data_IF_361412090524
#
_entry.id   IF_361412090524
#
_cell.length_a   1.000
_cell.length_b   1.000
_cell.length_c   1.000
_cell.angle_alpha   90.00
_cell.angle_beta   90.00
_cell.angle_gamma   90.00
#
_symmetry.space_group_name_H-M   'P 1'
#
loop_
_entity.id
_entity.type
_entity.pdbx_description
1 polymer ?
#
# COMPACT_ATOMS: atom_id res chain seq x y z
N UNK A 1 35.58 13.09 45.11
CA UNK A 1 34.38 13.08 45.70
C UNK A 1 33.04 12.07 45.28
N UNK A 2 33.52 10.75 45.43
CA UNK A 2 32.79 9.82 44.72
C UNK A 2 31.06 9.56 45.51
N UNK A 3 30.76 9.33 44.63
CA UNK A 3 29.04 9.24 44.60
C UNK A 3 28.55 7.55 44.31
N UNK A 4 28.42 7.28 45.32
CA UNK A 4 27.87 5.79 45.40
C UNK A 4 26.48 5.64 45.01
N UNK A 5 26.22 4.97 43.86
CA UNK A 5 24.36 4.79 43.78
C UNK A 5 24.27 3.49 43.81
N UNK A 6 23.43 3.47 44.70
CA UNK A 6 23.06 1.88 45.28
C UNK A 6 21.29 1.73 44.90
N UNK A 7 21.31 0.36 44.61
CA UNK A 7 19.97 -0.27 43.95
C UNK A 7 19.50 -0.46 45.25
N UNK A 8 17.83 -0.12 45.15
CA UNK A 8 16.90 -0.70 45.59
C UNK A 8 15.78 -1.04 45.01
N UNK A 9 15.49 -2.39 44.85
CA UNK A 9 14.79 -2.97 44.84
C UNK A 9 13.54 -3.37 45.42
N UNK A 10 12.43 -3.47 44.87
CA UNK A 10 10.94 -3.69 45.02
C UNK A 10 10.39 -4.93 44.95
N UNK A 11 9.89 -5.58 45.78
CA UNK A 11 9.32 -6.73 45.61
C UNK A 11 7.66 -6.76 46.03
N UNK A 12 6.69 -7.23 45.11
CA UNK A 12 5.19 -7.40 45.46
C UNK A 12 4.46 -8.25 44.94
N UNK A 13 4.74 -10.04 45.80
CA UNK A 13 4.18 -10.81 45.24
C UNK A 13 2.74 -10.96 45.32
N UNK A 14 2.09 -11.08 44.43
CA UNK A 14 0.59 -11.53 44.33
C UNK A 14 0.66 -12.77 43.83
N UNK A 15 0.06 -14.12 44.10
CA UNK A 15 -0.27 -15.12 43.33
C UNK A 15 -2.02 -15.08 42.98
N UNK A 16 -2.39 -14.88 41.88
CA UNK A 16 -3.77 -15.70 41.61
C UNK A 16 -3.67 -17.04 41.47
N UNK A 17 -4.40 -17.76 41.90
CA UNK A 17 -5.35 -19.15 41.70
C UNK A 17 -6.13 -18.92 40.54
N UNK A 18 -5.60 -20.06 39.44
CA UNK A 18 -6.48 -20.27 38.40
C UNK A 18 -7.06 -21.54 39.36
N UNK A 19 -8.29 -21.50 38.74
CA UNK A 19 -9.18 -22.66 39.54
C UNK A 19 -9.04 -23.50 37.71
N UNK A 20 -8.90 -24.79 37.92
CA UNK A 20 -9.12 -25.98 37.24
C UNK A 20 -10.54 -26.82 37.11
N UNK A 21 -11.58 -26.92 36.54
CA UNK A 21 -12.20 -27.95 36.62
C UNK A 21 -12.09 -28.70 35.05
N UNK A 22 -11.84 -30.39 35.47
CA UNK A 22 -11.11 -31.27 34.72
C UNK A 22 -11.65 -32.53 35.05
N UNK A 23 -12.62 -33.19 35.00
CA UNK A 23 -12.94 -34.02 35.07
C UNK A 23 -14.16 -35.00 33.82
N UNK A 24 -13.99 -36.10 33.13
CA UNK A 24 -13.40 -36.70 33.19
C UNK A 24 -14.01 -37.80 31.99
N UNK A 25 -13.52 -38.84 32.09
CA UNK A 25 -14.00 -40.17 31.18
C UNK A 25 -14.64 -40.49 30.03
N UNK A 26 -14.02 -40.82 28.77
CA UNK A 26 -13.90 -42.26 28.07
C UNK A 26 -15.05 -43.21 27.80
N UNK A 27 -15.00 -43.45 26.78
CA UNK A 27 -15.54 -44.97 26.32
C UNK A 27 -16.96 -45.11 25.50
N UNK A 28 -16.28 -46.05 24.23
CA UNK A 28 -17.23 -46.32 23.65
C UNK A 28 -18.61 -46.35 22.70
N UNK A 29 -18.81 -46.89 21.24
CA UNK A 29 -19.11 -47.99 20.77
C UNK A 29 -20.75 -48.17 20.73
N UNK A 30 -20.73 -47.88 19.65
CA UNK A 30 -22.24 -48.24 19.22
C UNK A 30 -22.87 -48.18 17.51
N UNK A 31 -22.95 -49.05 16.76
CA UNK A 31 -23.78 -49.02 15.32
C UNK A 31 -24.41 -48.94 15.25
N UNK A 32 -25.10 -48.05 13.88
CA UNK A 32 -26.67 -48.05 13.49
C UNK A 32 -26.57 -47.91 12.30
N UNK A 33 -27.34 -49.26 11.94
CA UNK A 33 -27.65 -49.01 10.25
C UNK A 33 -29.19 -48.80 10.33
N UNK A 34 -29.66 -48.13 8.90
CA UNK A 34 -31.12 -48.04 8.49
C UNK A 34 -31.03 -47.16 7.59
N UNK A 35 -31.58 -47.14 6.43
CA UNK A 35 -32.15 -48.26 5.46
C UNK A 35 -33.48 -47.58 5.32
N UNK A 36 -32.84 -47.34 3.52
CA UNK A 36 -34.52 -46.67 2.51
C UNK A 36 -34.86 -45.44 2.23
N UNK A 37 -35.88 -45.32 1.37
CA UNK A 37 -35.64 -45.39 0.29
C UNK A 37 -36.76 -44.53 -0.75
N UNK A 38 -36.39 -44.41 -2.03
CA UNK A 38 -37.21 -44.26 -3.25
C UNK A 38 -38.33 -43.02 -2.87
N UNK A 39 -37.87 -42.41 -4.75
CA UNK A 39 -38.53 -41.51 -5.39
C UNK A 39 -37.72 -40.32 -5.79
N UNK A 40 -37.79 -40.73 -7.20
CA UNK A 40 -38.58 -41.49 -8.79
C UNK A 40 -39.01 -39.71 -9.25
N UNK A 41 -38.72 -39.42 -10.04
CA UNK A 41 -39.35 -38.39 -10.85
C UNK A 41 -38.22 -38.08 -11.99
N UNK A 42 -38.48 -38.82 -12.91
CA UNK A 42 -38.13 -38.72 -14.67
C UNK A 42 -38.57 -37.22 -15.96
N UNK A 43 -38.21 -36.38 -16.16
CA UNK A 43 -38.78 -35.37 -17.01
C UNK A 43 -37.81 -34.39 -16.96
N UNK A 44 -37.41 -33.93 -18.21
CA UNK A 44 -38.06 -34.12 -19.84
C UNK A 44 -37.76 -32.63 -20.31
N UNK A 45 -37.12 -32.28 -20.88
CA UNK A 45 -36.72 -30.70 -21.86
C UNK A 45 -35.79 -30.24 -21.65
N UNK A 46 -34.69 -29.87 -22.76
CA UNK A 46 -34.80 -29.41 -23.85
C UNK A 46 -34.66 -27.78 -23.79
N UNK A 47 -33.85 -27.16 -23.81
CA UNK A 47 -33.15 -26.55 -24.68
C UNK A 47 -33.67 -24.85 -24.69
N UNK A 48 -32.66 -23.80 -24.20
CA UNK A 48 -32.59 -22.45 -24.48
C UNK A 48 -31.27 -22.09 -24.57
N UNK A 49 -30.40 -22.12 -25.21
CA UNK A 49 -29.18 -20.96 -25.62
C UNK A 49 -29.10 -19.71 -25.10
N UNK A 50 -28.62 -19.27 -24.02
CA UNK A 50 -28.54 -18.05 -23.61
C UNK A 50 -27.88 -17.52 -23.25
N UNK A 51 -26.68 -17.86 -23.53
CA UNK A 51 -24.77 -17.32 -23.02
C UNK A 51 -24.93 -15.78 -24.03
N UNK A 52 -24.97 -14.73 -23.11
CA UNK A 52 -25.06 -13.41 -23.98
C UNK A 52 -24.09 -13.02 -24.08
N UNK A 53 -23.64 -13.57 -25.43
CA UNK A 53 -22.24 -12.42 -25.53
C UNK A 53 -22.60 -11.03 -25.46
N UNK A 54 -22.24 -10.36 -24.86
CA UNK A 54 -21.99 -9.33 -24.70
C UNK A 54 -21.56 -8.34 -26.06
N UNK A 55 -22.05 -8.48 -27.38
CA UNK A 55 -21.55 -7.11 -28.16
C UNK A 55 -20.58 -6.89 -28.66
N UNK A 56 -20.08 -7.79 -29.77
CA UNK A 56 -19.01 -7.22 -30.48
C UNK A 56 -19.76 -6.59 -31.79
N UNK A 57 -20.40 -5.60 -31.34
CA UNK A 57 -20.98 -4.39 -31.94
C UNK A 57 -19.85 -4.41 -33.08
N UNK A 58 -19.66 -4.58 -34.02
CA UNK A 58 -18.54 -4.29 -35.15
C UNK A 58 -19.41 -3.09 -36.11
N UNK A 59 -19.24 -1.65 -35.51
CA UNK A 59 -19.14 -0.66 -35.71
C UNK A 59 -17.66 0.31 -36.13
N UNK A 60 -17.69 0.24 -37.58
CA UNK A 60 -16.20 0.89 -37.98
C UNK A 60 -15.58 2.72 -37.87
N UNK A 61 -16.89 2.73 -36.71
CA UNK A 61 -15.85 4.11 -36.31
C UNK A 61 -14.90 4.24 -35.60
N UNK A 62 -13.94 5.05 -36.69
CA UNK A 62 -12.41 4.61 -36.11
C UNK A 62 -11.85 5.17 -34.88
N UNK A 63 -10.48 4.92 -34.06
CA UNK A 63 -10.50 5.12 -32.81
C UNK A 63 -11.01 6.38 -32.21
N UNK A 64 -12.24 5.93 -31.25
CA UNK A 64 -12.66 7.78 -30.94
C UNK A 64 -11.56 8.06 -29.87
N UNK A 65 -11.68 9.30 -29.52
CA UNK A 65 -10.16 9.57 -28.73
C UNK A 65 -10.91 9.32 -26.96
N UNK A 66 -10.01 8.25 -26.65
CA UNK A 66 -10.23 8.16 -25.10
C UNK A 66 -10.23 9.32 -24.14
N UNK A 67 -11.76 9.29 -23.29
CA UNK A 67 -11.47 9.87 -22.33
C UNK A 67 -11.92 9.24 -20.82
N UNK A 68 -12.05 10.19 -19.49
CA UNK A 68 -12.22 9.37 -18.45
C UNK A 68 -13.64 9.35 -18.08
N UNK A 69 -13.87 8.31 -18.58
CA UNK A 69 -15.81 7.94 -18.69
C UNK A 69 -16.15 6.45 -18.35
N UNK A 70 -14.70 5.66 -17.84
CA UNK A 70 -15.05 4.17 -17.33
C UNK A 70 -15.27 3.11 -18.46
N UNK A 71 -15.19 3.61 -19.89
CA UNK A 71 -15.14 2.60 -20.97
C UNK A 71 -13.71 2.86 -21.51
N UNK A 72 -13.33 1.87 -22.20
CA UNK A 72 -12.53 2.17 -23.63
C UNK A 72 -12.78 1.72 -24.79
N UNK A 73 -12.78 3.39 -24.83
CA UNK A 73 -13.46 4.26 -26.17
C UNK A 73 -13.00 3.84 -27.39
N UNK A 74 -11.72 3.53 -27.65
CA UNK A 74 -10.43 3.33 -28.66
C UNK A 74 -10.03 1.96 -28.99
N UNK A 75 -10.84 1.34 -28.15
CA UNK A 75 -11.01 -0.58 -28.27
C UNK A 75 -9.37 -1.12 -27.96
N UNK A 76 -8.68 -0.61 -26.96
CA UNK A 76 -7.60 -0.85 -27.37
C UNK A 76 -7.14 -2.08 -25.71
N UNK A 77 -8.27 -2.46 -25.23
CA UNK A 77 -8.47 -3.35 -24.49
C UNK A 77 -7.70 -2.75 -22.53
N UNK A 78 -7.42 -1.03 -22.56
CA UNK A 78 -7.50 -0.52 -21.60
C UNK A 78 -8.18 0.47 -21.83
N UNK A 79 -8.73 0.77 -20.26
CA UNK A 79 -9.91 1.62 -20.41
C UNK A 79 -9.54 2.63 -19.63
N UNK A 80 -10.02 4.16 -20.11
CA UNK A 80 -9.14 5.40 -19.61
C UNK A 80 -7.63 6.11 -19.79
N UNK A 81 -6.84 4.85 -20.69
CA UNK A 81 -5.29 5.12 -20.57
C UNK A 81 -5.20 6.92 -20.83
N UNK A 82 -5.49 7.83 -21.03
CA UNK A 82 -5.18 9.31 -21.53
C UNK A 82 -4.11 10.04 -20.75
N UNK A 83 -2.93 10.10 -21.43
CA UNK A 83 -2.24 10.97 -20.86
C UNK A 83 -1.73 11.97 -22.28
N UNK A 84 -2.34 13.28 -21.83
CA UNK A 84 -2.11 14.84 -22.22
C UNK A 84 -0.86 15.29 -21.95
N UNK A 85 -0.02 14.83 -21.98
CA UNK A 85 1.30 15.45 -21.69
C UNK A 85 2.58 14.16 -21.73
N UNK A 86 2.12 12.69 -22.51
CA UNK A 86 3.31 12.06 -22.07
C UNK A 86 3.78 11.63 -21.08
N UNK A 87 3.49 11.69 -19.67
CA UNK A 87 4.19 12.37 -18.72
C UNK A 87 4.79 11.56 -17.87
N UNK A 88 3.69 10.21 -18.44
CA UNK A 88 3.67 8.69 -18.03
C UNK A 88 3.14 8.33 -16.54
N UNK A 89 1.75 9.72 -16.35
CA UNK A 89 1.32 9.23 -15.38
C UNK A 89 -0.27 9.59 -16.30
N UNK A 90 -1.53 8.38 -16.21
CA UNK A 90 -2.78 8.65 -16.80
C UNK A 90 -3.63 9.88 -15.99
N UNK A 91 -4.21 10.75 -16.99
CA UNK A 91 -4.78 11.17 -16.29
C UNK A 91 -6.19 11.45 -15.64
N UNK A 92 -6.83 10.14 -15.95
CA UNK A 92 -8.24 10.13 -15.42
C UNK A 92 -7.39 9.04 -13.75
N UNK A 93 -6.21 9.24 -13.28
CA UNK A 93 -5.96 8.37 -11.90
C UNK A 93 -6.32 8.98 -10.88
N UNK A 94 -7.42 8.61 -10.32
CA UNK A 94 -7.80 9.33 -8.39
C UNK A 94 -6.83 8.96 -8.00
N UNK A 95 -6.46 9.72 -7.19
CA UNK A 95 -4.70 10.37 -6.37
C UNK A 95 -5.71 10.14 -4.92
N UNK A 96 -5.46 9.62 -3.99
CA UNK A 96 -5.52 10.19 -2.62
C UNK A 96 -4.51 10.09 -1.45
N UNK A 97 -4.47 10.84 -0.46
CA UNK A 97 -3.39 10.28 0.07
C UNK A 97 -4.13 10.99 2.20
N UNK A 98 -3.54 9.48 2.76
CA UNK A 98 -3.92 9.41 4.19
C UNK A 98 -2.74 10.16 5.10
N UNK A 99 -2.88 10.78 6.21
CA UNK A 99 -2.11 11.73 6.96
C UNK A 99 -1.38 12.47 6.22
N UNK A 100 -0.23 13.05 6.75
CA UNK A 100 0.33 14.49 6.31
C UNK A 100 0.92 13.96 5.12
N UNK A 101 1.36 15.20 3.98
CA UNK A 101 1.91 14.90 3.25
C UNK A 101 3.45 15.30 3.29
N UNK A 102 4.95 14.92 3.00
CA UNK A 102 5.89 15.06 3.55
C UNK A 102 5.72 16.60 3.56
N UNK A 103 6.38 17.14 4.82
CA UNK A 103 6.58 18.38 5.48
C UNK A 103 7.89 18.73 5.86
N UNK A 104 8.85 17.78 6.05
CA UNK A 104 10.28 18.12 6.35
C UNK A 104 10.59 19.05 4.92
N UNK A 105 11.62 19.60 5.54
CA UNK A 105 12.19 20.61 4.33
C UNK A 105 11.50 21.81 3.81
N UNK A 106 12.00 22.64 2.98
CA UNK A 106 10.84 23.78 2.88
C UNK A 106 10.77 23.74 1.31
N UNK A 107 9.42 23.62 0.89
CA UNK A 107 8.64 23.54 0.03
C UNK A 107 7.66 22.52 -0.36
N UNK A 108 6.98 22.44 -1.68
CA UNK A 108 6.04 21.22 -1.90
C UNK A 108 6.42 20.09 -3.30
N UNK A 109 7.38 19.64 -3.56
CA UNK A 109 7.91 19.42 -4.50
C UNK A 109 7.13 18.27 -5.16
N UNK A 110 7.06 17.18 -4.04
CA UNK A 110 6.26 16.35 -4.22
C UNK A 110 4.78 16.37 -4.50
N UNK A 111 3.91 17.21 -3.94
CA UNK A 111 2.90 17.60 -3.92
C UNK A 111 2.69 18.37 -5.24
N UNK A 112 3.49 19.25 -5.42
CA UNK A 112 2.91 20.14 -6.71
C UNK A 112 3.34 19.15 -8.11
N UNK A 113 3.96 18.01 -8.19
CA UNK A 113 4.54 17.47 -8.94
C UNK A 113 3.17 16.13 -8.55
N UNK A 114 2.59 15.58 -7.80
CA UNK A 114 1.91 14.81 -7.62
C UNK A 114 0.09 15.45 -8.44
N UNK A 115 0.25 16.51 -8.15
CA UNK A 115 -0.73 17.16 -8.57
C UNK A 115 -1.14 17.79 -9.39
N UNK A 116 0.02 17.81 -10.04
CA UNK A 116 0.55 18.18 -11.61
C UNK A 116 0.28 17.08 -12.31
N UNK A 117 0.33 15.90 -11.79
CA UNK A 117 0.80 14.38 -12.72
C UNK A 117 -0.96 13.84 -12.81
N UNK A 118 -1.72 14.72 -12.26
CA UNK A 118 -3.06 13.89 -12.67
C UNK A 118 -3.94 15.00 -12.57
N UNK A 119 -5.21 15.21 -14.05
CA UNK A 119 -5.95 16.13 -14.20
C UNK A 119 -7.34 15.89 -13.21
N UNK A 120 -7.47 15.32 -12.24
CA UNK A 120 -8.48 14.82 -11.42
C UNK A 120 -7.60 15.19 -10.02
N UNK A 121 -6.55 15.58 -9.89
CA UNK A 121 -5.83 16.31 -8.78
C UNK A 121 -5.65 15.13 -7.37
N UNK A 122 -4.86 15.61 -7.00
CA UNK A 122 -4.59 13.84 -5.27
C UNK A 122 -6.21 15.12 -4.53
N UNK A 123 -6.46 14.09 -3.76
CA UNK A 123 -7.41 14.20 -2.58
C UNK A 123 -6.42 13.84 -1.41
N UNK A 124 -6.62 15.09 -0.58
CA UNK A 124 -6.35 14.98 0.75
C UNK A 124 -7.33 14.04 1.83
N UNK A 125 -6.84 12.75 2.31
CA UNK A 125 -8.24 12.40 3.11
C UNK A 125 -8.01 12.92 4.23
N UNK A 126 -6.81 13.50 4.99
CA UNK A 126 -6.35 13.75 5.96
C UNK A 126 -6.33 12.39 6.98
N UNK A 127 -7.22 12.41 8.46
CA UNK A 127 -7.52 11.71 9.30
C UNK A 127 -9.03 10.65 8.80
N UNK A 128 -9.93 10.99 8.27
CA UNK A 128 -11.18 10.28 7.27
C UNK A 128 -11.03 9.25 7.67
N UNK A 129 -12.09 8.61 8.30
CA UNK A 129 -12.63 7.50 8.42
C UNK A 129 -12.95 6.55 7.19
N UNK A 130 -12.45 5.31 6.91
CA UNK A 130 -12.26 4.99 5.87
C UNK A 130 -13.30 3.90 5.42
N UNK A 131 -14.11 4.17 4.79
CA UNK A 131 -15.61 3.52 4.26
C UNK A 131 -15.71 3.20 2.93
N UNK A 132 -15.70 1.95 3.00
CA UNK A 132 -16.10 1.25 1.24
C UNK A 132 -16.39 2.62 0.29
N UNK A 133 -17.34 3.36 0.57
CA UNK A 133 -17.65 4.43 -0.35
C UNK A 133 -16.62 5.48 -0.18
N UNK A 134 -15.96 6.00 0.67
CA UNK A 134 -15.03 6.97 0.60
C UNK A 134 -13.78 6.25 -0.78
N UNK A 135 -13.19 5.04 -0.05
CA UNK A 135 -12.62 4.42 -0.77
C UNK A 135 -12.44 3.94 -2.40
N UNK A 136 -14.15 4.06 -3.12
CA UNK A 136 -14.43 3.63 -4.33
C UNK A 136 -13.57 4.78 -5.32
N UNK A 137 -13.95 6.17 -4.73
CA UNK A 137 -13.72 6.95 -5.22
C UNK A 137 -12.39 7.30 -6.20
N UNK A 138 -11.24 6.39 -5.32
CA UNK A 138 -10.06 6.29 -5.78
C UNK A 138 -9.33 5.20 -6.59
N UNK A 139 -8.30 5.00 -6.99
CA UNK A 139 -7.22 4.40 -7.64
C UNK A 139 -6.40 3.91 -6.67
N UNK A 140 -5.69 5.08 -6.41
CA UNK A 140 -4.51 4.45 -5.58
C UNK A 140 -4.40 5.46 -4.39
N UNK A 141 -3.85 5.20 -3.17
CA UNK A 141 -4.02 5.94 -1.81
C UNK A 141 -2.44 5.48 -1.75
N UNK A 142 -2.09 7.01 -0.96
CA UNK A 142 -0.81 7.04 -0.85
C UNK A 142 -0.91 6.94 0.39
N UNK A 143 -0.23 6.50 1.89
CA UNK A 143 -0.35 6.34 3.15
C UNK A 143 0.89 6.53 3.85
N UNK A 144 1.08 8.52 4.26
CA UNK A 144 2.24 8.47 4.85
C UNK A 144 1.89 9.57 6.10
N UNK A 145 2.76 9.25 7.15
CA UNK A 145 2.84 10.44 8.11
C UNK A 145 1.45 10.59 9.00
N UNK A 146 1.07 9.41 9.11
CA UNK A 146 0.08 8.71 10.25
C UNK A 146 -0.23 8.33 11.90
N UNK A 147 1.20 9.54 11.95
CA UNK A 147 1.63 9.89 13.78
C UNK A 147 0.45 10.75 14.64
N UNK A 148 -0.15 10.13 15.70
CA UNK A 148 -0.99 10.52 16.46
C UNK A 148 0.00 12.12 16.87
N UNK A 149 1.64 12.43 17.55
CA UNK A 149 1.80 12.92 18.16
C UNK A 149 2.41 14.31 17.49
N UNK A 150 2.38 15.46 18.13
CA UNK A 150 2.82 16.58 17.39
C UNK A 150 4.87 16.59 17.18
N UNK A 151 4.75 17.18 16.30
CA UNK A 151 6.58 16.84 15.89
C UNK A 151 7.09 18.76 15.17
N UNK A 152 8.10 19.39 16.07
CA UNK A 152 8.16 20.57 15.86
C UNK A 152 9.08 20.62 14.43
N UNK A 153 8.57 21.51 13.87
CA UNK A 153 8.94 21.92 12.54
C UNK A 153 7.97 21.04 11.53
N UNK A 154 7.24 19.73 11.83
CA UNK A 154 6.03 19.23 10.41
C UNK A 154 4.75 19.73 11.03
N UNK A 155 4.34 19.31 12.25
CA UNK A 155 2.82 19.23 12.58
C UNK A 155 2.32 18.38 13.82
N UNK A 156 1.01 18.82 13.80
CA UNK A 156 0.23 17.88 15.07
C UNK A 156 0.23 16.82 15.14
N UNK A 157 0.62 16.05 14.32
CA UNK A 157 -0.14 14.50 14.10
C UNK A 157 -1.38 14.89 13.15
N UNK A 158 -1.74 14.21 12.53
CA UNK A 158 -3.17 14.14 11.98
C UNK A 158 -3.47 12.04 12.15
N UNK A 159 -2.75 11.06 12.46
CA UNK A 159 -2.62 9.91 12.81
C UNK A 159 -3.92 9.75 13.87
N UNK A 160 -4.32 8.12 13.76
CA UNK A 160 -5.32 7.43 15.03
C UNK A 160 -5.22 5.95 14.74
N UNK A 161 -5.34 5.73 15.74
CA UNK A 161 -5.77 3.97 15.84
C UNK A 161 -7.29 3.68 14.46
N UNK A 162 -6.56 3.03 13.72
CA UNK A 162 -7.44 2.48 12.75
C UNK A 162 -8.41 1.46 13.30
N UNK A 163 -9.60 1.61 13.67
CA UNK A 163 -10.50 0.68 13.27
C UNK A 163 -10.90 -0.98 12.81
N UNK A 164 -11.53 -1.97 13.34
CA UNK A 164 -11.36 -3.04 12.45
C UNK A 164 -11.90 -2.87 11.25
N UNK A 165 -13.40 -2.25 11.21
CA UNK A 165 -13.58 -1.80 9.85
C UNK A 165 -13.79 -0.94 8.99
N UNK A 166 -12.13 -0.15 9.35
CA UNK A 166 -11.58 0.66 8.52
C UNK A 166 -10.54 -0.37 7.59
N UNK A 167 -10.02 -0.96 8.37
CA UNK A 167 -9.07 -2.02 8.06
C UNK A 167 -9.70 -3.24 7.28
N UNK A 168 -10.88 -3.72 7.50
CA UNK A 168 -11.66 -4.30 6.73
C UNK A 168 -12.04 -3.92 5.18
N UNK A 169 -12.36 -2.22 5.39
CA UNK A 169 -12.65 -1.68 4.07
C UNK A 169 -11.34 -1.37 2.95
N UNK A 170 -10.51 -1.05 3.72
CA UNK A 170 -8.87 -0.89 2.86
C UNK A 170 -8.96 -2.41 2.56
N UNK A 171 -8.97 -3.36 2.90
CA UNK A 171 -8.95 -4.76 2.48
C UNK A 171 -9.72 -4.80 1.48
N UNK A 172 -10.74 -5.09 1.29
CA UNK A 172 -11.63 -5.27 0.53
C UNK A 172 -11.49 -4.20 -0.59
N UNK A 173 -11.69 -2.75 -0.42
CA UNK A 173 -10.96 -2.31 -1.98
C UNK A 173 -9.84 -2.50 -2.41
N UNK A 174 -8.79 -2.77 -1.67
CA UNK A 174 -7.73 -3.23 -2.62
C UNK A 174 -8.02 -4.53 -3.13
N UNK A 175 -8.64 -5.61 -2.45
CA UNK A 175 -9.08 -6.96 -3.27
C UNK A 175 -9.86 -6.51 -4.42
N UNK A 176 -10.65 -5.22 -4.84
CA UNK A 176 -11.37 -4.81 -5.77
C UNK A 176 -10.49 -4.26 -6.61
N UNK A 177 -9.23 -3.73 -6.54
CA UNK A 177 -8.45 -3.42 -7.63
C UNK A 177 -7.65 -2.16 -6.92
N UNK A 178 -8.14 -1.59 -6.01
CA UNK A 178 -7.09 -0.43 -5.43
C UNK A 178 -5.46 -0.68 -5.59
N UNK A 179 -4.92 0.53 -4.95
CA UNK A 179 -3.60 0.02 -5.04
C UNK A 179 -3.13 1.08 -3.74
N UNK A 180 -2.27 0.16 -2.78
CA UNK A 180 -1.76 1.25 -1.59
C UNK A 180 -0.25 1.53 -1.63
N UNK A 181 -0.10 2.32 -1.70
CA UNK A 181 1.86 2.64 -1.01
C UNK A 181 1.52 3.18 0.02
N UNK A 182 2.35 2.51 0.93
CA UNK A 182 2.68 3.27 2.47
C UNK A 182 4.23 3.63 2.75
N UNK A 183 4.34 4.97 3.29
CA UNK A 183 5.76 5.59 3.57
C UNK A 183 5.66 5.31 5.03
N UNK A 184 7.10 5.79 5.66
CA UNK A 184 7.01 5.79 6.54
C UNK A 184 8.18 6.68 7.40
N UNK A 185 8.37 7.46 8.47
CA UNK A 185 9.83 7.78 8.84
C UNK A 185 10.30 9.05 9.97
N UNK A 186 9.12 9.29 10.27
CA UNK A 186 9.02 10.38 10.89
C UNK A 186 9.53 9.96 12.65
N UNK A 187 10.26 9.08 13.08
CA UNK A 187 10.49 8.52 14.44
C UNK A 187 9.60 8.19 15.18
N UNK A 188 8.18 8.45 15.07
CA UNK A 188 7.33 8.22 15.95
C UNK A 188 6.38 7.14 15.96
N UNK A 189 6.36 6.25 17.53
CA UNK A 189 5.95 5.12 17.67
C UNK A 189 4.74 4.89 17.70
N UNK A 190 3.81 5.75 17.52
CA UNK A 190 1.90 5.77 16.74
C UNK A 190 2.35 5.74 15.68
N UNK A 191 2.90 6.36 14.56
CA UNK A 191 3.33 6.12 13.19
C UNK A 191 3.35 4.66 12.78
N UNK A 192 4.16 3.82 13.45
CA UNK A 192 4.56 2.76 13.32
C UNK A 192 3.28 1.89 13.22
N UNK A 193 2.74 2.00 14.59
CA UNK A 193 1.93 1.25 15.77
C UNK A 193 0.90 1.25 14.14
N UNK A 194 -0.17 2.49 14.03
CA UNK A 194 -0.48 2.78 12.81
C UNK A 194 -0.84 2.33 11.07
N UNK A 195 0.34 2.44 10.91
CA UNK A 195 0.47 1.89 9.38
C UNK A 195 0.46 0.38 9.83
N UNK A 196 1.02 -0.50 10.26
CA UNK A 196 1.53 -1.87 10.86
C UNK A 196 -0.23 -2.62 10.52
N UNK A 197 -1.25 -1.84 11.67
CA UNK A 197 -2.35 -2.00 11.56
C UNK A 197 -3.12 -1.98 9.98
N UNK A 198 -2.92 -1.07 9.54
CA UNK A 198 -2.99 -1.33 7.77
C UNK A 198 -2.31 -2.58 7.15
N UNK A 199 -1.22 -2.61 7.48
CA UNK A 199 -0.76 -3.21 6.67
C UNK A 199 -0.32 -4.92 6.84
N UNK A 200 -1.48 -5.12 8.33
CA UNK A 200 -1.06 -6.37 8.72
C UNK A 200 -2.35 -7.47 7.90
N UNK A 201 -3.26 -7.25 7.32
CA UNK A 201 -4.28 -8.02 6.26
C UNK A 201 -2.87 -8.54 5.47
N UNK A 202 -2.26 -7.68 4.99
CA UNK A 202 -1.36 -8.61 3.47
C UNK A 202 -0.09 -9.19 4.18
N UNK A 203 0.19 -9.45 5.42
CA UNK A 203 1.31 -10.00 5.89
C UNK A 203 2.48 -9.13 5.94
N UNK A 204 2.50 -7.79 5.62
CA UNK A 204 3.44 -7.22 5.70
C UNK A 204 3.63 -6.28 6.84
N UNK A 205 4.88 -5.77 7.25
CA UNK A 205 5.07 -4.24 8.26
C UNK A 205 6.03 -4.04 7.81
N UNK A 206 6.38 -2.67 8.95
CA UNK A 206 7.89 -1.90 9.47
C UNK A 206 8.04 -2.75 10.49
N UNK A 207 9.46 -2.24 10.57
CA UNK A 207 10.33 -2.78 12.03
C UNK A 207 9.88 -1.98 12.87
N UNK A 208 10.08 -2.09 14.06
CA UNK A 208 10.16 -1.57 15.39
C UNK A 208 10.99 -0.28 15.85
N UNK A 209 12.49 -0.21 14.73
CA UNK A 209 13.70 0.74 15.02
C UNK A 209 13.83 1.47 13.45
N UNK A 210 14.62 2.59 13.68
CA UNK A 210 15.00 3.06 12.33
C UNK A 210 16.42 2.22 12.23
N UNK A 211 16.50 2.75 11.00
CA UNK A 211 17.68 1.85 10.35
C UNK A 211 18.11 2.91 9.15
N UNK A 212 18.77 2.32 7.82
CA UNK A 212 19.15 3.34 6.97
C UNK A 212 19.16 4.63 6.70
N UNK A 213 19.76 5.20 7.92
CA UNK A 213 20.49 6.66 8.02
C UNK A 213 21.33 7.11 7.41
N UNK A 214 21.13 8.48 7.54
CA UNK A 214 22.16 8.62 6.62
C UNK A 214 23.96 8.12 6.44
N UNK A 215 24.25 8.97 5.32
CA UNK A 215 25.94 8.31 5.07
C UNK A 215 26.95 9.87 4.81
N UNK A 216 27.31 10.34 5.87
CA UNK A 216 28.20 10.93 5.63
C UNK A 216 27.53 12.59 5.80
N UNK A 217 26.10 12.90 6.02
CA UNK A 217 25.70 13.93 6.10
C UNK A 217 24.87 14.19 4.91
N UNK A 218 24.39 13.28 3.86
CA UNK A 218 23.53 13.03 2.78
C UNK A 218 23.33 11.51 3.35
N UNK A 219 21.34 11.76 2.37
CA UNK A 219 20.91 10.90 2.50
C UNK A 219 21.65 9.01 1.88
N UNK A 220 21.03 7.95 2.34
CA UNK A 220 21.58 6.82 1.91
C UNK A 220 21.30 6.32 0.73
N UNK A 221 22.24 6.16 -0.24
CA UNK A 221 20.99 5.66 -1.78
C UNK A 221 21.29 4.17 -1.72
N UNK A 222 20.06 4.09 -2.04
CA UNK A 222 19.60 2.47 -1.89
C UNK A 222 19.79 1.84 -3.26
N UNK A 223 20.68 1.06 -3.29
CA UNK A 223 21.19 0.68 -4.86
C UNK A 223 20.80 -0.94 -5.20
N UNK A 224 20.77 -1.61 -4.10
CA UNK A 224 20.20 -3.22 -4.65
C UNK A 224 18.74 -3.10 -5.03
N UNK A 225 18.65 -3.52 -6.11
CA UNK A 225 16.97 -3.73 -6.45
C UNK A 225 16.77 -4.85 -7.40
N UNK A 226 15.86 -5.44 -7.33
CA UNK A 226 14.84 -7.10 -8.02
C UNK A 226 15.01 -6.47 -8.97
N UNK A 227 14.72 -7.55 -10.24
CA UNK A 227 14.25 -7.37 -11.13
C UNK A 227 12.09 -7.05 -10.91
N UNK A 228 11.80 -6.34 -11.13
CA UNK A 228 10.52 -5.75 -10.72
C UNK A 228 9.99 -4.64 -11.33
N UNK A 229 8.60 -4.35 -11.96
CA UNK A 229 8.36 -3.16 -12.23
C UNK A 229 8.17 -2.04 -11.96
N UNK A 230 8.27 -2.35 -10.51
CA UNK A 230 8.74 -1.06 -9.52
C UNK A 230 9.87 -0.38 -9.65
N UNK A 231 10.85 -1.45 -10.39
CA UNK A 231 12.42 -1.00 -10.18
C UNK A 231 13.21 -0.73 -11.41
N UNK A 232 12.16 -1.09 -12.64
CA UNK A 232 12.80 -0.17 -14.00
C UNK A 232 13.22 0.86 -13.80
N UNK A 233 14.67 1.27 -14.66
CA UNK A 233 15.44 2.25 -14.49
C UNK A 233 15.43 3.07 -13.17
N UNK A 234 15.43 2.42 -11.94
CA UNK A 234 15.86 2.73 -10.67
C UNK A 234 17.24 2.25 -10.16
N UNK A 235 18.05 3.27 -10.47
CA UNK A 235 19.38 2.46 -9.54
C UNK A 235 19.62 3.51 -8.03
N UNK A 236 18.83 4.16 -7.90
CA UNK A 236 19.46 5.20 -7.26
C UNK A 236 18.04 6.13 -6.17
N UNK A 237 17.76 5.60 -4.77
CA UNK A 237 17.19 6.37 -4.05
C UNK A 237 17.57 6.16 -2.60
N UNK A 238 17.51 7.72 -2.49
CA UNK A 238 17.63 8.10 -1.10
C UNK A 238 16.82 7.18 0.37
N UNK A 239 17.60 6.98 1.30
CA UNK A 239 16.78 7.21 2.75
C UNK A 239 17.35 8.00 3.43
N UNK A 240 16.66 7.89 4.82
CA UNK A 240 17.26 8.89 5.87
C UNK A 240 16.77 8.57 7.51
N UNK A 241 17.02 7.51 8.07
CA UNK A 241 15.96 7.30 8.89
C UNK A 241 14.83 6.48 8.82
N UNK A 242 14.67 5.48 7.72
CA UNK A 242 13.79 4.74 7.40
C UNK A 242 13.32 3.77 8.39
N UNK A 243 13.06 2.80 8.24
CA UNK A 243 12.49 1.30 8.63
C UNK A 243 12.69 0.17 7.70
N UNK A 244 13.50 -0.93 8.12
CA UNK A 244 13.10 -2.16 7.20
C UNK A 244 11.36 -2.70 7.37
N UNK A 245 11.42 -3.16 6.37
CA UNK A 245 10.06 -3.64 5.53
C UNK A 245 10.73 -5.14 5.84
N UNK A 246 9.35 -5.98 6.74
CA UNK A 246 9.11 -7.21 6.90
C UNK A 246 7.68 -7.85 6.32
N UNK A 247 8.07 -8.95 6.34
CA UNK A 247 6.79 -10.24 5.85
C UNK A 247 6.62 -10.72 4.51
N UNK A 248 5.55 -11.16 4.07
CA UNK A 248 5.50 -11.89 2.40
C UNK A 248 6.14 -10.52 1.70
N UNK A 249 5.26 -11.23 0.70
CA UNK A 249 5.58 -10.48 -1.03
C UNK A 249 6.77 -10.75 -1.67
N UNK A 250 6.73 -10.13 -2.72
CA UNK A 250 8.32 -9.87 -3.66
C UNK A 250 9.37 -8.97 -3.06
N UNK A 251 10.28 -9.53 -2.58
CA UNK A 251 11.48 -8.09 -2.20
C UNK A 251 11.60 -7.03 -3.67
N UNK A 252 11.46 -5.68 -3.26
CA UNK A 252 12.04 -4.96 -4.48
C UNK A 252 13.51 -4.13 -4.15
N UNK A 253 13.96 -3.92 -2.96
CA UNK A 253 14.84 -2.87 -2.70
C UNK A 253 15.69 -3.72 -1.73
N UNK A 254 16.49 -3.39 -1.53
CA UNK A 254 17.41 -3.61 0.20
C UNK A 254 18.67 -3.34 0.27
N UNK A 255 18.92 -2.99 1.26
CA UNK A 255 20.21 -2.55 2.06
C UNK A 255 21.40 -3.75 2.43
N UNK A 256 22.36 -3.82 1.92
CA UNK A 256 23.57 -4.49 2.82
C UNK A 256 24.00 -3.94 3.92
N UNK A 257 23.83 -2.64 3.99
CA UNK A 257 25.17 -2.00 5.65
C UNK A 257 24.61 -2.38 6.46
N UNK A 258 23.11 -2.32 7.13
CA UNK A 258 22.38 -2.32 8.30
C UNK A 258 21.91 -3.83 8.58
N UNK A 259 22.42 -5.19 7.79
CA UNK A 259 22.68 -6.54 8.24
C UNK A 259 21.48 -6.86 7.54
N UNK A 260 21.62 -6.03 6.02
CA UNK A 260 21.08 -6.86 5.16
C UNK A 260 19.30 -6.55 5.45
N UNK A 261 18.67 -5.38 5.06
CA UNK A 261 17.61 -5.36 5.62
C UNK A 261 17.16 -4.76 4.39
N UNK A 262 14.90 -5.17 4.19
CA UNK A 262 14.54 -4.93 2.70
C UNK A 262 14.23 -3.47 2.89
N UNK A 263 14.10 -2.63 1.94
CA UNK A 263 13.89 -1.25 2.05
C UNK A 263 12.26 -1.61 1.44
N UNK A 264 12.18 -2.77 0.51
CA UNK A 264 10.82 -2.36 -0.04
C UNK A 264 10.06 -3.60 -0.77
N UNK A 265 9.08 -3.80 -0.38
CA UNK A 265 8.04 -4.97 -0.51
C UNK A 265 7.00 -5.02 -1.27
N UNK A 266 6.60 -5.85 -2.29
CA UNK A 266 5.61 -5.35 -3.30
C UNK A 266 4.18 -6.83 -2.89
N UNK A 267 3.45 -6.57 -2.61
CA UNK A 267 2.48 -7.86 -2.91
C UNK A 267 0.80 -7.55 -3.55
N UNK A 268 0.40 -8.59 -4.56
CA UNK A 268 -0.59 -8.30 -4.91
C UNK A 268 -1.46 -8.90 -4.70
N UNK A 269 -2.55 -8.72 -4.46
CA UNK A 269 -3.71 -9.01 -3.57
C UNK A 269 -5.10 -8.84 -4.19
N UNK A 270 -5.38 -10.38 -4.85
CA UNK A 270 -6.54 -10.14 -5.10
C UNK A 270 -6.42 -9.39 -7.03
N UNK A 271 -7.18 -8.69 -6.77
CA UNK A 271 -7.07 -7.89 -8.23
C UNK A 271 -6.32 -6.12 -8.02
N UNK A 272 -5.71 -6.12 -6.86
CA UNK A 272 -5.57 -5.12 -6.52
C UNK A 272 -4.05 -5.21 -5.76
N UNK A 273 -3.08 -4.26 -5.40
CA UNK A 273 -1.65 -3.73 -5.18
C UNK A 273 -1.75 -3.17 -4.01
N UNK A 274 -0.16 -3.81 -3.17
CA UNK A 274 0.32 -2.94 -2.19
C UNK A 274 1.42 -3.07 -2.01
N UNK A 275 2.25 -1.52 -2.45
CA UNK A 275 3.44 -1.54 -2.35
C UNK A 275 4.00 -0.80 -1.11
N UNK A 276 5.25 -0.90 -0.34
CA UNK A 276 5.56 -0.51 0.68
C UNK A 276 6.91 0.13 0.59
N UNK A 277 7.02 1.23 1.07
CA UNK A 277 8.39 1.80 0.95
C UNK A 277 9.08 1.98 2.39
N UNK A 278 9.93 2.11 2.61
CA UNK A 278 10.65 2.17 4.06
C UNK A 278 11.17 3.45 4.74
N UNK A 279 11.19 4.78 3.41
CA UNK A 279 11.20 5.82 4.08
C UNK A 279 10.58 6.96 3.29
N UNK A 280 10.46 7.94 4.02
CA UNK A 280 8.96 8.75 3.50
C UNK A 280 9.99 9.96 2.86
N UNK A 281 11.61 10.08 2.70
CA UNK A 281 12.26 11.26 1.99
C UNK A 281 11.72 11.33 0.41
N UNK A 282 11.97 10.71 -0.13
CA UNK A 282 10.95 10.71 -1.77
C UNK A 282 9.99 11.41 -1.82
N UNK A 283 9.73 11.99 -0.99
CA UNK A 283 8.32 13.12 -0.75
C UNK A 283 8.81 14.24 -0.92
N UNK A 284 10.36 14.76 -0.50
CA UNK A 284 10.92 16.10 0.18
C UNK A 284 12.19 16.59 -1.12
N UNK A 285 11.91 17.79 -0.86
CA UNK A 285 12.64 18.42 -1.79
C UNK A 285 14.04 18.19 -1.81
N UNK A 286 14.57 18.07 -1.09
CA UNK A 286 16.35 17.91 -0.81
C UNK A 286 16.53 16.30 -1.98
N UNK A 287 15.56 15.61 -1.83
CA UNK A 287 15.80 14.30 -3.03
C UNK A 287 15.41 14.35 -4.25
N UNK A 288 14.91 15.29 -4.50
CA UNK A 288 14.20 15.93 -5.86
C UNK A 288 15.26 17.01 -6.42
N UNK A 289 15.80 17.57 -5.21
CA UNK A 289 16.16 18.65 -5.89
C UNK A 289 18.18 19.01 -5.86
N UNK A 290 18.21 18.15 -4.71
CA UNK A 290 20.02 18.36 -4.16
C UNK A 290 20.44 16.91 -4.87
N UNK A 291 19.64 15.76 -4.83
CA UNK A 291 20.22 14.06 -5.87
C UNK A 291 19.06 14.30 -7.05
N UNK A 292 20.41 14.97 -7.93
CA UNK A 292 20.33 14.73 -9.59
C UNK A 292 20.27 13.65 -10.05
N UNK A 293 21.44 12.68 -9.37
CA UNK A 293 21.73 11.30 -9.78
C UNK A 293 20.72 10.02 -8.86
N UNK A 294 19.43 10.86 -8.01
CA UNK A 294 18.35 9.62 -7.72
C UNK A 294 17.09 9.57 -8.57
N UNK A 295 17.24 8.81 -8.90
CA UNK A 295 15.31 8.62 -10.02
C UNK A 295 14.00 8.94 -9.11
N UNK A 296 14.08 9.81 -8.57
CA UNK A 296 12.74 9.64 -7.63
C UNK A 296 11.61 9.77 -8.89
N UNK A 297 11.79 11.03 -9.46
CA UNK A 297 10.46 10.75 -10.66
C UNK A 297 10.07 9.57 -10.91
N UNK A 298 11.14 8.71 -11.50
CA UNK A 298 11.09 7.56 -12.14
C UNK A 298 10.42 6.78 -11.13
N UNK A 299 11.12 6.48 -10.28
CA UNK A 299 10.72 5.86 -8.82
C UNK A 299 9.05 6.04 -8.52
N UNK A 300 8.51 7.14 -8.38
CA UNK A 300 7.36 7.35 -8.63
C UNK A 300 6.37 7.37 -9.56
N UNK A 301 6.40 7.17 -10.89
CA UNK A 301 5.75 6.65 -12.16
C UNK A 301 5.74 5.41 -12.22
N UNK A 302 6.61 4.50 -12.03
CA UNK A 302 6.75 3.46 -11.94
C UNK A 302 5.84 2.77 -10.95
N UNK A 303 5.88 3.64 -9.36
CA UNK A 303 5.13 3.42 -8.42
C UNK A 303 3.41 3.35 -8.65
N UNK A 304 3.01 4.72 -8.91
CA UNK A 304 1.84 5.16 -9.74
C UNK A 304 1.28 3.72 -10.61
N UNK A 305 2.19 3.76 -11.76
CA UNK A 305 1.70 3.02 -12.74
C UNK A 305 1.33 1.62 -12.13
N UNK A 306 2.23 0.81 -11.66
CA UNK A 306 2.53 -0.40 -10.78
C UNK A 306 0.88 -0.71 -9.91
N UNK A 307 1.02 0.61 -8.90
CA UNK A 307 -0.23 0.28 -8.04
C UNK A 307 -1.87 0.05 -8.78
N UNK A 308 -2.44 1.28 -10.29
CA UNK A 308 -2.98 1.41 -10.72
C UNK A 308 -3.26 0.21 -11.36
N UNK A 309 -5.33 -0.66 -11.42
CA UNK A 309 -5.33 -1.32 -11.63
C UNK A 309 -4.77 -2.03 -13.52
N UNK A 310 -4.71 -3.47 -13.85
CA UNK A 310 -4.23 -4.17 -14.80
C UNK A 310 -5.41 -3.64 -15.61
N UNK A 311 -5.16 -3.26 -17.27
CA UNK A 311 -6.39 -2.70 -18.18
C UNK A 311 -7.17 -1.72 -17.91
N UNK A 312 -6.35 -1.01 -16.42
CA UNK A 312 -7.45 0.15 -16.41
C UNK A 312 -5.91 2.12 -16.76
N UNK A 313 -6.12 2.87 -16.99
CA UNK A 313 -5.66 3.57 -17.20
C UNK A 313 -3.80 3.59 -16.75
N UNK A 314 -3.49 2.79 -17.47
CA UNK A 314 -2.03 2.45 -17.82
C UNK A 314 -1.32 2.86 -19.14
N UNK A 315 -0.72 4.16 -18.79
CA UNK A 315 -0.06 4.95 -19.75
C UNK A 315 1.52 4.87 -20.26
N UNK A 316 2.21 5.01 -21.26
CA UNK A 316 3.44 4.32 -21.56
C UNK A 316 4.63 5.49 -20.58
N UNK A 317 5.46 5.27 -19.67
CA UNK A 317 5.95 6.51 -19.00
C UNK A 317 7.42 6.69 -19.59
N UNK A 318 7.66 7.90 -20.16
CA UNK A 318 8.52 8.33 -20.97
C UNK A 318 10.23 7.89 -20.54
N UNK A 319 10.79 8.19 -21.39
CA UNK A 319 12.86 8.07 -20.67
C UNK A 319 12.46 9.57 -20.17
N UNK A 320 12.89 9.48 -18.79
CA UNK A 320 13.45 11.19 -18.60
C UNK A 320 14.60 11.11 -17.59
N UNK A 321 15.41 9.82 -18.20
CA UNK A 321 17.18 9.85 -17.90
C UNK A 321 17.76 10.82 -18.76
#
# INVERSE_FOLDING_TARGET
MLISLSLAGCNCGGSIQVGGDADGGSSDGGTGAGGGSSGGGSGGGSGVTGGGSGNTGGGTSGPMPEVCDGVDNDGNGIIDDVDVGMDGVCDCLKIATIGYRGQWGSGSVFSNWLDGKSQQGVTALENQTLTPQLLQAFDVIVIQDVRESAMAGVGNGVGRAYAQAEIDALKGWVAAGGGVMTLIGYGDATEVVNVNRLLAPYGLSYGNQQVLGAINGSTRPITNWAMHPLATQVTRVGTDNGYAVNGGGTLVAWDTRDGNVDVARAIEHQSGRVYVWGDEWITYDSEWSAHQDYQVERFWLNSLKWLTAVGRCQVEIPDIN
#
